data_IF_496842820476
#
_entry.id   IF_496842820476
#
_cell.length_a   1.000
_cell.length_b   1.000
_cell.length_c   1.000
_cell.angle_alpha   90.00
_cell.angle_beta   90.00
_cell.angle_gamma   90.00
#
_symmetry.space_group_name_H-M   'P 1'
#
loop_
_entity.id
_entity.type
_entity.pdbx_description
1 polymer ?
#
# COMPACT_ATOMS: atom_id res chain seq x y z
N UNK A 1 18.62 3.77 -46.24
CA UNK A 1 16.61 3.56 -45.76
C UNK A 1 17.29 4.53 -44.32
N UNK A 2 16.84 5.18 -43.68
CA UNK A 2 16.55 5.52 -42.47
C UNK A 2 15.06 4.92 -41.88
N UNK A 3 15.51 3.62 -40.96
CA UNK A 3 14.35 2.92 -40.15
C UNK A 3 14.23 4.31 -39.04
N UNK A 4 12.90 5.08 -39.26
CA UNK A 4 12.81 5.89 -38.12
C UNK A 4 12.46 4.64 -37.03
N UNK A 5 13.20 4.66 -35.72
CA UNK A 5 12.93 4.06 -34.27
C UNK A 5 11.76 4.85 -33.38
N UNK A 6 10.46 4.29 -33.45
CA UNK A 6 9.51 4.71 -32.87
C UNK A 6 9.25 4.81 -31.82
N UNK A 7 9.12 6.50 -31.50
CA UNK A 7 8.74 6.44 -30.08
C UNK A 7 7.96 5.87 -29.42
N UNK A 8 8.04 5.34 -27.99
CA UNK A 8 7.59 4.51 -27.14
C UNK A 8 6.37 5.35 -26.84
N UNK A 9 5.49 5.95 -27.09
CA UNK A 9 4.39 6.91 -26.47
C UNK A 9 3.93 6.50 -25.50
N UNK A 10 4.18 6.92 -24.08
CA UNK A 10 3.71 6.62 -22.85
C UNK A 10 2.40 6.44 -22.83
N UNK A 11 1.75 5.30 -22.38
CA UNK A 11 0.16 5.30 -22.40
C UNK A 11 -0.63 5.97 -21.37
N UNK A 12 -1.04 7.49 -21.91
CA UNK A 12 -1.82 7.78 -20.72
C UNK A 12 -2.92 6.86 -20.56
N UNK A 13 -2.20 6.82 -18.97
CA UNK A 13 -3.31 5.78 -18.07
C UNK A 13 -5.04 6.83 -18.04
N UNK A 14 -5.84 5.94 -17.83
CA UNK A 14 -7.28 5.90 -18.71
C UNK A 14 -7.75 6.63 -16.96
N UNK A 15 -6.76 6.61 -15.60
CA UNK A 15 -7.24 7.38 -14.62
C UNK A 15 -7.44 8.72 -14.39
N UNK A 16 -8.13 9.47 -14.95
CA UNK A 16 -8.23 10.66 -13.78
C UNK A 16 -8.65 11.04 -12.41
N UNK A 17 -9.55 10.01 -12.09
CA UNK A 17 -9.39 10.14 -10.28
C UNK A 17 -9.13 8.91 -9.47
N UNK A 18 -8.04 8.35 -9.79
CA UNK A 18 -7.86 6.81 -9.52
C UNK A 18 -7.73 6.89 -7.93
N UNK A 19 -8.60 5.45 -7.26
CA UNK A 19 -9.16 5.15 -6.34
C UNK A 19 -9.23 3.81 -5.85
N UNK A 20 -8.17 3.61 -4.80
CA UNK A 20 -8.02 2.01 -4.61
C UNK A 20 -8.84 1.75 -2.98
N UNK A 21 -9.35 0.66 -3.05
CA UNK A 21 -9.90 -0.03 -1.92
C UNK A 21 -9.37 -0.62 -1.42
N UNK A 22 -9.00 -0.40 0.01
CA UNK A 22 -8.14 -1.60 0.69
C UNK A 22 -8.60 -1.85 2.44
N UNK A 23 -8.25 -2.90 2.61
CA UNK A 23 -8.76 -3.33 4.27
C UNK A 23 -8.39 -2.20 5.21
N UNK A 24 -9.34 -2.50 5.82
CA UNK A 24 -8.77 -1.38 7.72
C UNK A 24 -7.69 -2.96 8.26
N UNK A 25 -6.54 -2.21 9.09
CA UNK A 25 -6.69 -0.38 9.54
C UNK A 25 -5.97 -0.58 8.22
N UNK A 26 -5.28 -0.70 7.28
CA UNK A 26 -3.90 -0.01 6.42
C UNK A 26 -4.66 1.31 5.78
N UNK A 27 -5.85 0.99 5.58
CA UNK A 27 -6.41 2.12 4.93
C UNK A 27 -6.71 3.68 5.75
N UNK A 28 -6.73 3.25 6.95
CA UNK A 28 -6.49 4.80 7.78
C UNK A 28 -5.19 4.71 7.85
N UNK A 29 -4.44 3.99 8.16
CA UNK A 29 -2.84 4.11 8.75
C UNK A 29 -2.06 4.55 7.37
N UNK A 30 -2.58 4.51 6.23
CA UNK A 30 -2.19 5.04 4.87
C UNK A 30 -2.41 6.71 5.01
N UNK A 31 -3.61 7.15 5.11
CA UNK A 31 -4.15 8.33 4.69
C UNK A 31 -3.57 9.12 6.10
N UNK A 32 -2.98 8.66 7.40
CA UNK A 32 -2.61 9.01 8.57
C UNK A 32 -1.13 9.24 8.43
N UNK A 33 -1.25 9.08 7.29
CA UNK A 33 0.77 9.00 6.87
C UNK A 33 1.67 8.49 8.25
N UNK A 34 1.09 7.22 8.69
CA UNK A 34 1.94 6.34 9.73
C UNK A 34 2.67 4.90 8.07
N UNK A 35 1.50 4.54 7.55
CA UNK A 35 2.29 3.79 6.85
C UNK A 35 2.04 4.70 5.52
N UNK A 36 3.61 4.44 4.69
CA UNK A 36 4.41 4.84 3.35
C UNK A 36 4.32 3.93 2.38
N UNK A 37 4.05 2.32 2.70
CA UNK A 37 4.28 1.64 1.58
C UNK A 37 3.00 1.43 1.06
N UNK A 38 2.34 1.21 0.40
CA UNK A 38 1.29 0.06 -0.25
C UNK A 38 1.54 -1.08 -0.63
N UNK A 39 1.16 -2.34 -0.50
CA UNK A 39 1.75 -3.91 -0.45
C UNK A 39 0.49 -4.59 -1.44
N UNK A 40 1.29 -5.04 -2.85
CA UNK A 40 0.09 -5.00 -4.25
C UNK A 40 1.08 -6.51 -4.36
N UNK A 41 0.27 -7.60 -4.93
CA UNK A 41 0.53 -8.98 -5.74
C UNK A 41 0.66 -8.02 -7.39
N UNK A 42 0.50 -6.95 -7.29
CA UNK A 42 0.83 -6.45 -9.29
C UNK A 42 1.48 -5.32 -9.08
N UNK A 43 2.04 -4.54 -10.12
CA UNK A 43 2.79 -3.17 -10.12
C UNK A 43 2.20 -2.15 -10.31
N UNK A 44 2.06 -0.90 -9.65
CA UNK A 44 1.42 0.21 -9.34
C UNK A 44 0.68 0.51 -11.48
N UNK A 45 -1.11 0.62 -11.42
CA UNK A 45 -0.59 1.44 -13.22
C UNK A 45 -0.93 2.92 -12.81
N UNK A 46 -0.64 3.62 -11.74
CA UNK A 46 -0.27 5.03 -12.09
C UNK A 46 0.90 5.55 -11.21
N UNK A 47 1.02 6.79 -11.53
CA UNK A 47 1.82 7.91 -10.59
C UNK A 47 0.96 8.84 -10.48
N UNK A 48 1.37 9.63 -9.26
CA UNK A 48 0.27 11.00 -8.64
C UNK A 48 -0.73 10.54 -7.63
N UNK A 49 -1.73 11.18 -7.54
CA UNK A 49 -2.54 11.32 -6.77
C UNK A 49 -3.48 10.09 -6.92
N UNK A 50 -3.19 9.22 -5.89
CA UNK A 50 -4.45 8.00 -5.44
C UNK A 50 -5.45 8.21 -4.13
N UNK A 51 -6.95 8.00 -4.43
CA UNK A 51 -7.82 8.26 -3.12
C UNK A 51 -7.52 6.93 -2.79
N UNK A 52 -8.06 7.06 -1.46
CA UNK A 52 -7.95 5.69 -0.73
C UNK A 52 -9.43 5.53 -0.27
N UNK A 53 -10.03 4.47 -0.24
CA UNK A 53 -11.35 3.71 0.53
C UNK A 53 -11.38 2.95 1.26
N UNK A 54 -11.97 2.81 2.64
CA UNK A 54 -12.08 1.96 3.29
C UNK A 54 -12.80 0.55 2.87
N UNK A 55 -12.28 -0.93 2.86
CA UNK A 55 -13.17 -1.58 2.20
C UNK A 55 -13.94 -1.88 3.46
N UNK A 56 -15.12 -2.71 3.04
CA UNK A 56 -16.65 -3.31 4.21
C UNK A 56 -16.06 -4.20 5.09
N UNK A 57 -15.50 -5.17 5.15
CA UNK A 57 -14.95 -5.97 6.28
C UNK A 57 -14.23 -4.79 7.80
N UNK A 58 -15.01 -5.18 8.12
CA UNK A 58 -14.82 -4.36 9.99
C UNK A 58 -13.25 -5.41 10.53
N UNK A 59 -12.33 -4.78 11.01
CA UNK A 59 -10.84 -4.94 11.06
C UNK A 59 -11.18 -5.76 12.61
N UNK A 60 -10.78 -7.10 12.72
CA UNK A 60 -10.45 -7.52 14.02
C UNK A 60 -9.61 -6.98 14.81
N UNK A 61 -10.56 -6.72 16.37
CA UNK A 61 -9.37 -5.80 17.10
C UNK A 61 -7.95 -6.49 17.38
N UNK A 62 -7.37 -7.71 17.59
CA UNK A 62 -6.20 -8.45 17.20
C UNK A 62 -5.52 -7.66 15.78
N UNK A 63 -6.08 -7.52 14.75
CA UNK A 63 -5.51 -7.41 13.70
C UNK A 63 -5.44 -5.65 13.32
N UNK A 64 -6.13 -4.76 13.96
CA UNK A 64 -6.03 -3.33 15.20
C UNK A 64 -4.94 -3.46 15.59
N UNK A 65 -4.31 -4.13 16.66
CA UNK A 65 -3.90 -4.23 17.67
C UNK A 65 -1.67 -4.60 17.30
N UNK A 66 -2.07 -5.66 16.57
CA UNK A 66 -0.75 -5.92 15.63
C UNK A 66 -0.37 -5.33 14.61
N UNK A 67 -1.02 -4.35 14.03
CA UNK A 67 -0.44 -3.20 12.97
C UNK A 67 -0.04 -2.35 13.85
N UNK A 68 -0.72 -1.75 14.57
CA UNK A 68 -0.62 -0.73 15.62
C UNK A 68 0.81 -0.88 16.54
N UNK A 69 0.83 -2.03 16.99
CA UNK A 69 2.42 -2.65 17.81
C UNK A 69 3.53 -2.65 16.66
N UNK A 70 3.08 -3.44 15.13
CA UNK A 70 4.15 -3.29 13.97
C UNK A 70 4.61 -1.51 13.62
N UNK A 71 3.65 -1.06 13.85
CA UNK A 71 4.23 0.28 13.47
C UNK A 71 4.60 1.03 14.68
N UNK A 72 4.42 0.63 16.00
CA UNK A 72 5.24 1.43 17.09
C UNK A 72 6.82 0.93 17.25
N UNK A 73 6.52 -0.55 17.03
CA UNK A 73 8.53 -1.27 17.08
C UNK A 73 8.90 -0.42 15.83
N UNK A 74 8.66 -0.21 14.51
CA UNK A 74 9.47 0.67 13.46
C UNK A 74 10.41 1.80 13.47
N UNK A 75 8.50 2.32 13.91
CA UNK A 75 9.59 3.63 14.33
C UNK A 75 10.31 4.15 15.64
N UNK A 76 9.80 3.06 17.05
CA UNK A 76 11.04 3.23 17.88
C UNK A 76 12.69 3.08 17.32
N UNK A 77 12.92 2.21 16.49
CA UNK A 77 14.00 2.08 15.55
C UNK A 77 14.41 3.87 15.31
N UNK A 78 13.66 4.41 15.03
CA UNK A 78 14.26 6.33 14.44
C UNK A 78 13.90 6.77 16.01
N UNK A 79 14.05 6.39 17.31
CA UNK A 79 13.67 7.27 18.54
C UNK A 79 12.45 7.80 18.43
N UNK A 80 11.17 7.42 17.53
CA UNK A 80 9.40 7.88 17.48
C UNK A 80 9.05 7.20 18.38
N UNK A 81 8.58 6.75 19.66
CA UNK A 81 7.49 6.27 20.62
C UNK A 81 6.19 6.53 20.42
N UNK A 82 6.06 8.10 20.49
CA UNK A 82 4.68 8.77 20.60
C UNK A 82 4.07 8.89 19.92
N UNK A 83 3.53 7.68 18.84
CA UNK A 83 2.61 7.68 17.57
C UNK A 83 1.59 7.29 18.32
N UNK A 84 1.02 8.51 17.51
CA UNK A 84 -1.04 8.91 17.70
C UNK A 84 -1.67 8.14 17.04
N UNK A 85 -2.22 6.80 16.69
CA UNK A 85 -2.86 6.02 15.99
C UNK A 85 -4.60 6.75 16.18
N UNK A 86 -4.72 6.62 15.17
CA UNK A 86 -6.41 6.92 14.76
C UNK A 86 -7.27 6.22 15.94
N UNK A 87 -8.86 6.14 16.35
CA UNK A 87 -9.16 6.51 17.67
C UNK A 87 -10.29 5.46 16.73
N UNK A 88 -10.22 5.90 15.61
CA UNK A 88 -11.46 5.00 14.52
C UNK A 88 -10.99 4.28 13.76
N UNK A 89 -11.33 3.02 12.79
CA UNK A 89 -10.87 2.66 11.61
C UNK A 89 -12.79 2.14 10.41
N UNK A 90 -12.84 3.79 10.46
CA UNK A 90 -13.87 3.40 9.45
C UNK A 90 -14.28 2.84 8.29
N UNK A 91 -15.10 2.13 7.95
CA UNK A 91 -15.80 1.02 6.76
C UNK A 91 -16.27 1.77 5.68
N UNK A 92 -15.92 1.04 4.67
CA UNK A 92 -17.13 1.22 3.04
C UNK A 92 -17.09 3.22 3.05
N UNK A 93 -15.74 3.21 3.18
CA UNK A 93 -16.09 5.04 2.95
C UNK A 93 -14.39 5.73 2.44
N UNK A 94 -14.95 6.61 1.61
CA UNK A 94 -13.80 7.13 1.15
C UNK A 94 -13.00 7.84 2.58
N UNK A 95 -11.76 7.79 2.63
CA UNK A 95 -11.39 8.26 3.72
C UNK A 95 -10.43 9.87 3.46
N UNK A 96 -9.85 9.66 2.26
CA UNK A 96 -8.54 10.93 1.91
C UNK A 96 -7.80 10.36 0.51
N UNK A 97 -6.16 10.79 0.28
CA UNK A 97 -5.49 10.40 -0.20
C UNK A 97 -4.09 10.21 -0.45
N UNK A 98 -3.24 9.88 -0.89
CA UNK A 98 -1.76 9.84 -1.19
C UNK A 98 -1.37 10.24 -2.60
N UNK A 99 -0.16 10.54 -2.36
CA UNK A 99 0.54 10.48 -3.90
C UNK A 99 1.54 9.37 -4.16
N UNK A 100 1.01 8.67 -5.07
CA UNK A 100 2.03 7.37 -5.55
C UNK A 100 3.30 8.05 -6.32
N UNK A 101 4.89 7.99 -5.69
CA UNK A 101 5.61 8.58 -6.30
C UNK A 101 6.32 7.31 -7.61
N UNK A 102 6.07 6.16 -6.69
CA UNK A 102 6.93 5.29 -7.62
C UNK A 102 6.36 3.56 -7.04
N UNK A 103 6.85 2.43 -8.18
CA UNK A 103 6.44 1.34 -7.33
C UNK A 103 7.76 0.48 -7.53
N UNK A 104 8.09 -0.49 -6.94
CA UNK A 104 9.67 -0.75 -6.42
C UNK A 104 8.91 -2.62 -6.32
N UNK A 105 10.24 -3.28 -6.28
CA UNK A 105 10.05 -5.16 -5.59
C UNK A 105 10.00 -4.85 -4.28
N UNK A 106 9.75 -5.70 -3.68
CA UNK A 106 10.28 -6.11 -2.14
C UNK A 106 11.82 -5.97 -1.66
N UNK A 107 12.49 -6.42 -2.80
CA UNK A 107 14.02 -6.85 -2.67
C UNK A 107 14.48 -5.25 -3.10
N UNK A 108 13.97 -4.74 -4.47
CA UNK A 108 14.92 -3.38 -4.51
C UNK A 108 14.81 -2.36 -3.27
N UNK A 109 13.43 -2.56 -2.66
CA UNK A 109 12.84 -1.81 -1.52
C UNK A 109 14.08 -2.38 0.04
N UNK A 110 14.20 -3.40 0.26
CA UNK A 110 14.76 -3.88 1.12
C UNK A 110 16.35 -3.54 0.73
N UNK A 111 17.21 -3.33 -0.15
CA UNK A 111 18.14 -3.23 -0.86
C UNK A 111 18.18 -1.30 -0.82
N UNK A 112 17.73 -0.80 -0.44
CA UNK A 112 17.59 0.46 -1.16
C UNK A 112 18.12 1.27 0.38
N UNK A 113 19.55 1.39 0.71
CA UNK A 113 19.84 2.08 1.87
C UNK A 113 19.61 3.58 1.86
N UNK A 114 19.33 4.38 1.04
CA UNK A 114 18.83 5.70 1.39
C UNK A 114 17.50 5.59 1.81
N UNK A 115 16.69 4.99 2.03
CA UNK A 115 15.40 4.63 2.81
C UNK A 115 15.49 4.04 4.29
N UNK A 116 15.24 4.97 5.12
CA UNK A 116 15.09 4.24 6.48
C UNK A 116 14.96 2.82 6.64
N UNK A 117 15.76 1.96 7.39
CA UNK A 117 15.50 0.54 7.46
C UNK A 117 13.92 0.41 8.57
N UNK A 118 13.39 1.71 8.94
CA UNK A 118 11.75 0.91 9.48
C UNK A 118 10.57 0.97 8.36
N UNK A 119 10.88 2.40 7.28
CA UNK A 119 10.31 2.54 6.36
C UNK A 119 10.35 0.77 5.23
N UNK A 120 11.53 0.51 5.32
CA UNK A 120 11.94 -0.87 4.29
C UNK A 120 11.25 -2.11 4.60
N UNK A 121 11.11 -2.21 6.07
CA UNK A 121 10.41 -3.06 6.76
C UNK A 121 8.74 -3.23 6.63
N UNK A 122 8.53 -2.26 5.91
CA UNK A 122 6.31 -2.05 5.36
C UNK A 122 6.62 -3.23 4.17
N UNK A 123 7.89 -3.38 3.41
CA UNK A 123 7.81 -3.84 2.05
C UNK A 123 7.75 -5.26 2.04
N UNK A 124 6.54 -6.22 2.66
CA UNK A 124 6.12 -7.57 2.77
C UNK A 124 5.61 -8.06 1.63
N UNK A 125 5.31 -7.41 0.27
CA UNK A 125 4.38 -8.09 -0.74
C UNK A 125 5.62 -7.66 -2.21
N UNK A 126 5.47 -8.26 -3.06
CA UNK A 126 5.87 -8.26 -4.32
C UNK A 126 6.33 -7.44 -4.93
N UNK A 127 5.32 -6.45 -4.58
CA UNK A 127 5.41 -5.15 -5.48
C UNK A 127 4.68 -4.09 -4.31
N UNK A 128 5.55 -2.92 -4.15
CA UNK A 128 5.63 -1.63 -2.86
C UNK A 128 5.58 -0.65 -3.85
N UNK A 129 4.25 -0.15 -3.50
CA UNK A 129 3.74 1.42 -3.83
C UNK A 129 4.60 2.56 -2.77
N UNK A 130 5.07 3.16 -3.06
CA UNK A 130 5.90 4.12 -2.71
C UNK A 130 5.16 5.49 -2.48
N UNK A 131 4.04 5.69 -1.05
CA UNK A 131 3.31 7.23 -1.25
C UNK A 131 3.51 8.09 -0.05
N UNK A 132 3.69 8.88 -0.81
CA UNK A 132 4.01 10.47 -0.02
C UNK A 132 2.60 11.09 0.26
N UNK A 133 2.32 12.39 0.57
CA UNK A 133 1.55 13.33 0.75
C UNK A 133 0.28 13.28 1.25
N UNK A 134 0.15 12.21 2.68
CA UNK A 134 -1.15 11.76 2.89
C UNK A 134 -1.88 13.13 3.35
N UNK A 135 -3.04 12.75 2.54
CA UNK A 135 -4.09 13.86 3.11
C UNK A 135 -5.95 12.88 3.43
N UNK A 136 -6.47 13.77 4.57
CA UNK A 136 -7.10 13.06 5.02
C UNK A 136 -8.41 13.90 4.65
N UNK A 137 -9.27 13.58 4.43
CA UNK A 137 -11.17 13.94 4.63
C UNK A 137 -11.28 14.24 5.90
N UNK A 138 -11.68 15.63 6.46
CA UNK A 138 -12.77 16.03 7.46
C UNK A 138 -13.54 15.26 8.34
N UNK A 139 -14.47 14.62 6.84
CA UNK A 139 -15.68 13.91 6.92
C UNK A 139 -15.48 12.99 5.64
N UNK A 140 -15.20 11.78 6.29
CA UNK A 140 -15.07 10.67 5.28
C UNK A 140 -16.28 10.19 4.54
N UNK A 141 -16.65 9.74 3.37
CA UNK A 141 -17.87 9.99 2.44
C UNK A 141 -18.06 8.76 2.47
N UNK A 142 -19.57 8.01 2.19
CA UNK A 142 -19.92 6.92 2.61
C UNK A 142 -20.08 6.54 1.05
N UNK A 143 -19.37 5.45 0.55
CA UNK A 143 -19.42 4.77 -0.68
C UNK A 143 -19.38 3.55 -0.87
N UNK A 144 -19.79 2.72 -2.42
CA UNK A 144 -19.17 1.46 -2.46
C UNK A 144 -17.56 1.69 -2.62
N UNK A 145 -16.89 0.53 -2.40
CA UNK A 145 -15.89 0.42 -3.65
C UNK A 145 -15.84 -1.07 -4.54
N UNK A 146 -14.60 -0.66 -5.07
CA UNK A 146 -14.38 -1.65 -5.84
C UNK A 146 -12.92 -1.92 -6.12
N UNK A 147 -12.85 -3.44 -6.92
CA UNK A 147 -11.52 -4.19 -7.16
C UNK A 147 -10.94 -3.76 -8.26
N UNK A 148 -9.57 -3.10 -7.82
CA UNK A 148 -8.50 -3.27 -8.53
C UNK A 148 -8.49 -1.46 -8.24
N UNK A 149 -8.03 -0.57 -9.11
CA UNK A 149 -8.17 0.77 -9.33
C UNK A 149 -8.77 1.22 -10.20
N UNK A 150 -9.98 1.77 -9.53
CA UNK A 150 -11.08 2.52 -9.89
C UNK A 150 -11.31 4.10 -10.01
N UNK A 151 -12.07 4.85 -10.99
CA UNK A 151 -12.25 6.31 -11.10
C UNK A 151 -13.20 6.93 -10.29
N UNK A 152 -13.31 7.24 -9.35
CA UNK A 152 -14.32 7.97 -8.79
C UNK A 152 -15.07 8.78 -9.72
N UNK A 153 -16.23 8.64 -9.13
CA UNK A 153 -17.40 9.51 -9.92
C UNK A 153 -17.26 11.02 -9.37
N UNK A 154 -17.22 11.90 -10.83
CA UNK A 154 -16.76 13.30 -11.10
C UNK A 154 -17.26 14.35 -9.58
N UNK A 155 -18.66 14.12 -9.58
CA UNK A 155 -19.47 14.68 -7.57
C UNK A 155 -18.73 13.93 -7.04
N UNK A 156 -18.04 12.89 -6.56
CA UNK A 156 -17.60 12.46 -5.40
C UNK A 156 -15.93 12.89 -5.65
N UNK A 157 -15.64 12.73 -6.30
CA UNK A 157 -14.32 13.96 -6.41
C UNK A 157 -14.20 15.36 -6.33
N UNK A 158 -15.22 15.78 -6.86
CA UNK A 158 -15.27 17.52 -6.85
C UNK A 158 -15.68 17.78 -4.79
N UNK A 159 -16.60 16.97 -4.54
CA UNK A 159 -17.09 17.19 -3.25
C UNK A 159 -15.74 16.88 -1.75
N UNK A 160 -14.76 15.66 -2.17
CA UNK A 160 -13.44 15.17 -1.90
C UNK A 160 -12.52 16.41 -1.61
N UNK A 161 -12.23 16.92 -2.84
CA UNK A 161 -11.43 17.99 -2.89
C UNK A 161 -11.22 19.30 -1.73
N UNK A 162 -12.45 19.28 -1.77
CA UNK A 162 -13.08 20.56 -0.49
C UNK A 162 -12.72 19.86 0.51
N UNK A 163 -12.98 19.03 1.20
CA UNK A 163 -12.89 18.25 2.26
C UNK A 163 -11.15 17.57 2.64
N UNK A 164 -10.33 17.73 1.94
CA UNK A 164 -8.87 17.26 2.01
C UNK A 164 -8.75 18.10 3.23
N UNK A 165 -7.60 17.89 4.15
CA UNK A 165 -6.92 18.42 5.09
C UNK A 165 -5.41 18.02 5.08
N UNK A 166 -4.42 18.55 5.08
CA UNK A 166 -3.03 17.77 4.92
C UNK A 166 -3.14 16.88 6.10
N UNK A 167 -1.91 15.91 5.69
CA UNK A 167 -1.82 15.42 7.26
C UNK A 167 -0.05 15.42 7.83
N UNK A 168 0.48 15.84 8.40
CA UNK A 168 1.77 15.82 8.98
C UNK A 168 2.32 14.46 9.65
N UNK A 169 3.04 14.12 8.26
CA UNK A 169 3.52 12.60 8.80
C UNK A 169 5.04 13.08 9.70
N UNK A 170 4.73 11.64 10.79
CA UNK A 170 5.91 12.07 11.97
C UNK A 170 7.14 11.30 11.79
N UNK A 171 7.38 11.01 10.80
CA UNK A 171 8.65 10.63 9.92
C UNK A 171 8.64 11.24 8.61
N UNK A 172 8.37 12.42 8.15
CA UNK A 172 8.26 12.57 6.33
C UNK A 172 9.43 11.95 5.57
N UNK A 173 8.89 10.72 5.12
CA UNK A 173 9.86 10.14 3.53
C UNK A 173 9.83 10.59 2.40
N UNK A 174 10.62 11.10 1.69
CA UNK A 174 10.70 11.35 0.23
C UNK A 174 11.64 10.63 -0.35
N UNK A 175 11.10 9.89 -1.31
CA UNK A 175 11.54 8.66 -2.19
C UNK A 175 12.07 9.38 -3.39
N UNK A 176 13.76 9.41 -3.06
CA UNK A 176 14.27 9.96 -4.47
C UNK A 176 14.51 8.97 -5.44
N UNK A 177 13.67 8.92 -6.00
CA UNK A 177 13.54 8.08 -6.92
C UNK A 177 14.90 8.21 -8.37
N UNK A 178 15.19 6.92 -8.77
CA UNK A 178 15.98 7.08 -10.23
C UNK A 178 15.35 7.94 -11.01
N UNK A 179 16.31 9.16 -11.61
CA UNK A 179 16.04 10.22 -12.55
C UNK A 179 15.99 9.07 -14.20
N UNK A 180 15.68 8.39 -14.21
CA UNK A 180 15.78 8.23 -15.99
C UNK A 180 16.63 8.50 -16.69
N UNK A 181 16.74 9.89 -16.39
CA UNK A 181 17.67 11.39 -17.31
C UNK A 181 18.44 11.08 -17.09
N UNK A 182 18.93 11.36 -15.83
CA UNK A 182 19.82 11.82 -15.38
C UNK A 182 21.26 10.32 -15.01
N UNK A 183 22.45 10.36 -15.68
CA UNK A 183 23.31 9.26 -15.66
C UNK A 183 23.74 9.10 -14.00
N UNK A 184 23.57 10.14 -13.63
CA UNK A 184 24.42 9.91 -11.97
C UNK A 184 22.94 9.71 -11.29
N UNK A 185 21.90 9.90 -11.23
CA UNK A 185 20.86 8.91 -10.43
C UNK A 185 20.76 7.64 -10.84
N UNK A 186 20.41 6.68 -9.28
CA UNK A 186 20.41 5.47 -9.20
C UNK A 186 19.21 5.04 -10.08
N UNK A 187 20.12 3.98 -10.90
CA UNK A 187 18.95 3.24 -12.09
C UNK A 187 17.97 2.46 -11.02
N UNK A 188 16.41 2.11 -11.48
CA UNK A 188 16.00 1.10 -11.16
C UNK A 188 16.93 -0.16 -11.63
N UNK A 189 16.82 -0.85 -10.84
CA UNK A 189 17.79 -2.46 -10.90
C UNK A 189 18.75 -1.99 -11.13
N UNK A 190 19.84 -0.83 -10.69
CA UNK A 190 20.97 -0.65 -10.90
C UNK A 190 21.77 -0.41 -9.43
N UNK A 191 20.57 -0.48 -8.01
CA UNK A 191 20.94 -0.85 -6.81
C UNK A 191 21.10 -2.48 -6.89
N UNK A 192 23.16 -2.13 -7.08
CA UNK A 192 23.35 -3.72 -7.32
C UNK A 192 23.36 -4.48 -6.04
N UNK A 193 22.88 -5.52 -6.30
CA UNK A 193 22.57 -6.40 -5.07
C UNK A 193 24.04 -7.08 -4.62
N UNK A 194 24.89 -5.63 -4.37
CA UNK A 194 25.69 -6.15 -3.21
C UNK A 194 24.61 -7.17 -2.36
N UNK A 195 25.45 -8.54 -1.93
CA UNK A 195 25.32 -8.56 -0.78
C UNK A 195 25.19 -8.29 0.51
N UNK A 196 24.97 -6.89 0.52
CA UNK A 196 24.96 -6.02 1.56
C UNK A 196 23.71 -6.40 2.85
N UNK A 197 24.77 -7.17 3.36
CA UNK A 197 23.35 -7.64 4.81
C UNK A 197 22.31 -7.28 4.72
N UNK A 198 21.47 -8.68 4.40
CA UNK A 198 20.01 -8.52 5.49
C UNK A 198 20.90 -8.11 6.45
N UNK A 199 19.44 -7.42 7.20
CA UNK A 199 19.44 -7.34 8.76
C UNK A 199 19.81 -8.56 9.03
N UNK A 200 20.69 -8.76 9.52
CA UNK A 200 21.50 -10.03 10.00
C UNK A 200 19.87 -10.81 11.61
N UNK A 201 19.25 -11.72 11.41
CA UNK A 201 18.58 -12.14 12.33
C UNK A 201 18.86 -11.41 14.02
N UNK A 202 19.92 -11.06 14.18
CA UNK A 202 20.92 -10.40 15.16
C UNK A 202 20.31 -9.82 15.37
N UNK A 203 20.26 -8.90 14.49
CA UNK A 203 20.18 -7.06 15.21
C UNK A 203 18.67 -6.34 15.50
N UNK A 204 18.04 -7.27 14.90
CA UNK A 204 16.08 -7.26 15.09
C UNK A 204 15.85 -7.88 16.84
N UNK A 205 15.35 -6.45 17.77
CA UNK A 205 14.99 -7.23 19.03
C UNK A 205 13.84 -7.81 18.56
N UNK A 206 13.78 -8.82 20.02
CA UNK A 206 12.69 -9.85 20.02
C UNK A 206 11.65 -9.79 19.87
N UNK A 207 11.29 -8.46 20.26
CA UNK A 207 9.71 -7.14 19.93
C UNK A 207 9.78 -7.17 18.64
N UNK A 208 10.62 -6.67 17.89
CA UNK A 208 10.71 -6.58 16.37
C UNK A 208 10.24 -7.45 15.75
N UNK A 209 11.19 -8.49 15.98
CA UNK A 209 10.44 -10.01 15.14
C UNK A 209 9.13 -10.45 15.66
N UNK A 210 8.67 -9.93 16.68
CA UNK A 210 7.43 -10.78 17.01
C UNK A 210 5.94 -10.01 16.68
N UNK A 211 6.60 -8.83 16.66
CA UNK A 211 5.77 -7.13 16.08
C UNK A 211 6.12 -7.81 14.37
N UNK A 212 6.94 -7.90 13.63
CA UNK A 212 7.16 -8.07 12.11
C UNK A 212 5.98 -9.20 11.79
N UNK A 213 5.69 -10.45 13.01
CA UNK A 213 5.24 -11.96 12.15
C UNK A 213 4.02 -11.54 12.52
N UNK A 214 3.37 -10.96 14.22
CA UNK A 214 1.88 -10.50 14.06
C UNK A 214 1.33 -9.68 12.53
N UNK A 215 2.33 -8.64 11.93
CA UNK A 215 1.62 -7.83 11.29
C UNK A 215 1.43 -8.44 10.07
N UNK A 216 2.59 -9.89 9.54
CA UNK A 216 1.97 -10.97 8.30
C UNK A 216 1.49 -11.48 8.64
N UNK A 217 0.87 -12.14 9.76
CA UNK A 217 -0.17 -13.40 9.89
C UNK A 217 -1.54 -12.33 9.92
N UNK A 218 -1.71 -11.13 10.49
CA UNK A 218 -2.46 -10.00 10.40
C UNK A 218 -3.35 -9.92 8.59
N UNK A 219 -1.95 -9.68 7.67
CA UNK A 219 -2.41 -9.43 6.54
C UNK A 219 -2.95 -10.66 5.51
N UNK A 220 -2.56 -11.83 5.91
CA UNK A 220 -2.96 -13.39 5.70
C UNK A 220 -4.55 -13.15 5.75
N UNK A 221 -5.07 -13.01 6.22
CA UNK A 221 -6.34 -13.12 6.57
C UNK A 221 -7.19 -13.35 5.19
N UNK A 222 -6.84 -11.87 4.84
CA UNK A 222 -7.54 -11.32 3.74
C UNK A 222 -6.97 -12.03 2.29
N UNK A 223 -6.30 -12.95 2.11
CA UNK A 223 -5.96 -13.37 1.17
C UNK A 223 -6.74 -14.83 0.57
N UNK A 224 -7.63 -15.67 1.16
CA UNK A 224 -8.22 -16.89 1.67
C UNK A 224 -9.35 -16.66 0.77
N UNK A 225 -9.84 -15.88 0.15
CA UNK A 225 -11.42 -15.89 -0.96
C UNK A 225 -11.14 -15.84 -2.06
N UNK A 226 -10.53 -16.45 -2.80
CA UNK A 226 -10.30 -16.53 -3.71
C UNK A 226 -10.58 -18.17 -4.22
N UNK A 227 -11.38 -18.72 -4.08
CA UNK A 227 -11.71 -20.16 -4.47
C UNK A 227 -13.02 -20.01 -4.86
N UNK A 228 -13.60 -20.28 -6.11
CA UNK A 228 -15.21 -20.43 -6.14
C UNK A 228 -15.20 -21.81 -5.84
N UNK A 229 -16.81 -22.30 -5.17
CA UNK A 229 -17.04 -23.75 -5.11
C UNK A 229 -17.68 -23.88 -6.46
N UNK A 230 -17.29 -25.09 -6.78
CA UNK A 230 -17.82 -25.64 -8.38
C UNK A 230 -19.16 -26.02 -7.94
N UNK A 231 -19.98 -26.05 -8.36
CA UNK A 231 -21.15 -26.81 -8.55
C UNK A 231 -21.49 -28.23 -8.78
N UNK A 232 -21.95 -29.20 -7.25
CA UNK A 232 -21.90 -30.73 -7.42
C UNK A 232 -22.94 -30.89 -8.17
N UNK A 233 -22.27 -30.90 -9.56
CA UNK A 233 -23.75 -32.08 -10.22
C UNK A 233 -24.20 -33.08 -9.23
N UNK A 234 -25.47 -33.15 -9.08
CA UNK A 234 -26.20 -34.34 -8.40
C UNK A 234 -26.45 -35.30 -9.58
N UNK A 235 -26.24 -36.37 -9.59
CA UNK A 235 -26.67 -37.48 -10.67
C UNK A 235 -28.36 -38.04 -9.68
N UNK A 236 -29.49 -37.51 -10.78
CA UNK A 236 -30.41 -38.29 -10.27
C UNK A 236 -30.81 -39.49 -11.25
N UNK A 237 -30.64 -41.06 -10.05
CA UNK A 237 -30.99 -42.12 -10.86
C UNK A 237 -32.32 -42.05 -11.35
N UNK A 238 -32.71 -42.35 -12.44
CA UNK A 238 -33.95 -42.80 -12.60
C UNK A 238 -34.21 -44.00 -12.33
N UNK A 239 -35.35 -44.93 -11.79
CA UNK A 239 -35.70 -45.84 -11.23
C UNK A 239 -36.68 -46.26 -13.20
N UNK A 240 -36.04 -46.99 -14.03
CA UNK A 240 -37.23 -47.46 -15.14
C UNK A 240 -38.49 -48.20 -14.43
N UNK A 241 -39.93 -47.92 -15.17
CA UNK A 241 -40.79 -48.98 -14.51
C UNK A 241 -41.73 -48.45 -15.63
#
# INVERSE_FOLDING_TARGET
MKMGSRSRTSSKSNYRNPCLTMHQPWASLLVYGIKRIEGRSWPSPITGRLWIHAAGKVPEEETIKAMEEFYREIYAMNGITDIKFPEHYPVSRLLGCVEVVGCVTCEELASWEAVPSSVRLEGQTPFCWLCEQPQKLIVPFEMRGYQGVYNLERKVYEAAVRGLSSVKALLPVKFQLPDPRDPFSLKPGSIAATTSNWISEEEKSPSLVTAIAGARAAATQFSKKTSSPQPTTTTTEEIDN
#
